data_IF_412243137251
#
_entry.id   IF_412243137251
#
_cell.length_a   1.000
_cell.length_b   1.000
_cell.length_c   1.000
_cell.angle_alpha   90.00
_cell.angle_beta   90.00
_cell.angle_gamma   90.00
#
_symmetry.space_group_name_H-M   'P 1'
#
loop_
_entity.id
_entity.type
_entity.pdbx_description
1 polymer ?
#
# COMPACT_ATOMS: atom_id res chain seq x y z
N UNK A 1 5.62 23.55 -4.32
CA UNK A 1 5.99 21.63 -4.30
C UNK A 1 5.98 21.47 -5.84
N UNK A 2 7.01 21.15 -6.24
CA UNK A 2 6.69 20.56 -7.21
C UNK A 2 6.15 19.16 -7.22
N UNK A 3 5.21 18.47 -8.38
CA UNK A 3 5.15 16.65 -8.20
C UNK A 3 6.38 16.09 -7.51
N UNK A 4 7.24 16.08 -8.25
CA UNK A 4 8.15 15.13 -7.76
C UNK A 4 8.89 15.11 -6.28
N UNK A 5 9.15 16.64 -5.83
CA UNK A 5 9.36 16.55 -4.53
C UNK A 5 7.89 15.85 -3.91
N UNK A 6 6.44 16.12 -4.22
CA UNK A 6 5.50 16.01 -3.71
C UNK A 6 5.57 13.69 -3.76
N UNK A 7 5.99 13.15 -4.78
CA UNK A 7 6.37 11.30 -4.82
C UNK A 7 7.15 11.32 -3.30
N UNK A 8 8.61 12.23 -3.40
CA UNK A 8 9.27 12.17 -2.92
C UNK A 8 8.91 11.88 -1.73
N UNK A 9 8.07 13.27 -1.03
CA UNK A 9 7.20 12.76 0.12
C UNK A 9 6.69 11.71 0.63
N UNK A 10 5.29 11.41 -0.30
CA UNK A 10 4.62 10.26 -0.21
C UNK A 10 5.48 8.98 -0.01
N UNK A 11 6.69 8.89 -0.93
CA UNK A 11 7.12 7.31 -0.47
C UNK A 11 7.90 7.65 0.43
N UNK A 12 8.66 8.81 1.39
CA UNK A 12 9.00 8.86 2.14
C UNK A 12 7.82 8.19 3.09
N UNK A 13 6.76 8.62 3.30
CA UNK A 13 5.89 8.28 4.17
C UNK A 13 5.45 6.94 4.04
N UNK A 14 5.14 6.24 3.11
CA UNK A 14 4.99 4.75 2.78
C UNK A 14 6.41 3.82 3.60
N UNK A 15 7.94 4.59 2.84
CA UNK A 15 9.16 3.68 3.39
C UNK A 15 8.81 3.80 5.20
N UNK A 16 8.28 4.52 5.53
CA UNK A 16 8.26 4.65 7.25
C UNK A 16 7.59 3.71 7.98
N UNK A 17 5.88 3.68 7.15
CA UNK A 17 4.81 2.58 7.45
C UNK A 17 5.60 0.79 6.93
N UNK A 18 6.36 0.95 6.40
CA UNK A 18 6.58 -0.17 5.68
C UNK A 18 8.00 -0.78 6.64
N UNK A 19 8.97 -0.11 6.92
CA UNK A 19 10.12 -0.26 7.61
C UNK A 19 8.75 -0.80 9.50
N UNK A 20 7.90 0.41 9.88
CA UNK A 20 7.33 -0.24 11.30
C UNK A 20 6.62 -1.80 10.78
N UNK A 21 6.09 -1.61 9.74
CA UNK A 21 4.71 -3.07 9.85
C UNK A 21 6.26 -4.11 9.31
N UNK A 22 6.88 -3.92 8.54
CA UNK A 22 8.48 -5.00 8.80
C UNK A 22 8.93 -5.34 9.76
N UNK A 23 9.47 -4.79 10.76
CA UNK A 23 9.78 -4.91 12.20
C UNK A 23 9.06 -5.56 12.83
N UNK A 24 7.77 -5.86 12.22
CA UNK A 24 6.49 -6.52 12.94
C UNK A 24 6.14 -7.96 12.72
N UNK A 25 6.36 -8.18 11.15
CA UNK A 25 6.00 -9.01 10.47
C UNK A 25 6.91 -9.53 9.52
N UNK A 26 7.95 -9.17 9.32
CA UNK A 26 9.22 -9.61 8.39
C UNK A 26 8.81 -9.56 6.99
N UNK A 27 9.28 -10.53 6.51
CA UNK A 27 9.09 -11.09 5.59
C UNK A 27 7.80 -12.40 5.23
N UNK A 28 7.01 -12.07 6.23
CA UNK A 28 5.77 -12.72 5.95
C UNK A 28 5.15 -12.35 4.42
N UNK A 29 5.14 -11.23 3.62
CA UNK A 29 4.33 -10.76 3.11
C UNK A 29 4.75 -12.00 1.42
N UNK A 30 6.19 -12.25 1.83
CA UNK A 30 6.82 -13.01 0.28
C UNK A 30 6.33 -14.57 0.20
N UNK A 31 5.48 -15.03 1.33
CA UNK A 31 5.03 -16.51 1.66
C UNK A 31 4.32 -16.84 0.62
N UNK A 32 3.27 -16.25 -0.13
CA UNK A 32 2.58 -16.79 -1.31
C UNK A 32 3.15 -16.08 -2.60
N UNK A 33 4.05 -15.54 -2.31
CA UNK A 33 4.88 -14.72 -4.01
C UNK A 33 4.33 -13.66 -4.29
N UNK A 34 4.24 -13.20 -5.60
CA UNK A 34 3.43 -12.28 -6.07
C UNK A 34 2.22 -12.43 -6.04
N UNK A 35 1.18 -13.15 -6.49
CA UNK A 35 0.17 -13.72 -6.62
C UNK A 35 -0.19 -13.50 -5.01
N UNK A 36 0.50 -13.59 -3.87
CA UNK A 36 -0.55 -12.92 -2.79
C UNK A 36 -0.33 -12.01 -2.62
N UNK A 37 0.64 -10.94 -2.69
CA UNK A 37 0.43 -9.66 -2.81
C UNK A 37 -0.37 -9.13 -3.70
N UNK A 38 -0.85 -9.31 -4.95
CA UNK A 38 -2.09 -8.86 -5.69
C UNK A 38 -3.60 -9.39 -5.39
N UNK A 39 -3.59 -10.24 -4.70
CA UNK A 39 -4.70 -10.67 -3.53
C UNK A 39 -5.01 -9.47 -2.82
N UNK A 40 -3.66 -9.30 -1.87
CA UNK A 40 -3.82 -8.13 -0.92
C UNK A 40 -4.23 -6.67 -1.55
N UNK A 41 -3.58 -6.60 -2.97
CA UNK A 41 -3.81 -5.22 -3.64
C UNK A 41 -5.36 -5.31 -3.54
N UNK A 42 -5.81 -6.68 -4.64
CA UNK A 42 -7.19 -6.49 -4.78
C UNK A 42 -8.58 -6.15 -3.07
N UNK A 43 -8.05 -6.63 -2.41
CA UNK A 43 -8.57 -6.43 -1.12
C UNK A 43 -8.99 -4.75 -0.62
N UNK A 44 -7.27 -4.34 -1.07
CA UNK A 44 -7.55 -3.12 -0.68
C UNK A 44 -8.68 -1.66 -1.42
N UNK A 45 -8.52 -2.36 -2.65
CA UNK A 45 -9.35 -1.74 -3.73
C UNK A 45 -10.75 -1.94 -3.68
N UNK A 46 -11.27 -3.43 -3.43
CA UNK A 46 -12.48 -3.26 -3.20
C UNK A 46 -13.20 -2.73 -1.78
N UNK A 47 -12.18 -2.59 -1.04
CA UNK A 47 -12.24 -1.63 0.46
C UNK A 47 -12.88 -0.14 0.21
N UNK A 48 -11.89 0.41 -0.96
CA UNK A 48 -12.01 1.46 -1.31
C UNK A 48 -13.10 1.66 -1.77
N UNK A 49 -13.42 1.27 -2.52
CA UNK A 49 -14.91 0.84 -3.32
C UNK A 49 -15.74 0.80 -2.58
N UNK A 50 -16.09 -0.07 -1.97
CA UNK A 50 -17.19 -0.06 -0.44
C UNK A 50 -16.90 1.12 0.20
N UNK A 51 -16.21 1.90 0.23
CA UNK A 51 -16.26 3.28 1.49
C UNK A 51 -16.74 4.18 0.42
N UNK A 52 -16.15 4.06 -1.26
CA UNK A 52 -17.14 5.16 -2.07
C UNK A 52 -18.54 5.00 -2.27
N UNK A 53 -19.10 3.86 -2.24
CA UNK A 53 -20.40 3.31 -2.57
C UNK A 53 -21.42 3.88 -1.69
N UNK A 54 -20.93 3.75 -0.04
CA UNK A 54 -21.62 4.18 1.19
C UNK A 54 -21.89 5.43 1.30
N UNK A 55 -21.58 6.58 0.38
CA UNK A 55 -21.21 7.47 -0.03
C UNK A 55 -20.49 8.11 1.23
N UNK A 56 -19.52 7.81 2.17
CA UNK A 56 -18.41 8.46 2.78
C UNK A 56 -17.26 9.22 1.82
N UNK A 57 -17.25 11.07 2.42
CA UNK A 57 -16.39 11.70 2.08
C UNK A 57 -14.57 10.87 1.95
N UNK A 58 -14.49 10.41 0.32
CA UNK A 58 -12.85 9.85 0.31
C UNK A 58 -11.68 10.61 0.74
N UNK A 59 -11.76 12.27 0.56
CA UNK A 59 -11.04 13.23 0.94
C UNK A 59 -10.66 13.81 2.50
N UNK A 60 -12.08 12.97 3.15
CA UNK A 60 -11.62 13.38 4.64
C UNK A 60 -11.76 12.37 5.24
N UNK A 61 -11.57 10.86 4.80
CA UNK A 61 -11.80 9.62 5.60
C UNK A 61 -9.94 9.24 5.89
N UNK A 62 -9.59 9.22 7.13
CA UNK A 62 -8.29 9.28 7.29
C UNK A 62 -7.81 7.86 7.00
N UNK A 63 -9.26 6.63 7.13
CA UNK A 63 -8.70 5.63 6.62
C UNK A 63 -8.29 5.00 5.28
N UNK A 64 -8.60 6.28 4.08
CA UNK A 64 -8.59 6.20 3.20
C UNK A 64 -6.84 5.93 2.83
N UNK A 65 -6.27 7.45 3.15
CA UNK A 65 -4.82 7.20 3.10
C UNK A 65 -3.97 6.57 3.40
N UNK A 66 -4.21 5.83 4.72
CA UNK A 66 -3.83 4.54 4.83
C UNK A 66 -3.67 3.66 4.50
N UNK A 67 -5.21 3.23 3.05
CA UNK A 67 -5.32 2.34 2.63
C UNK A 67 -4.64 2.62 1.17
N UNK A 68 -4.07 3.66 0.46
CA UNK A 68 -3.69 4.10 -0.38
C UNK A 68 -1.96 4.08 -0.40
N UNK A 69 -1.45 4.42 1.09
CA UNK A 69 0.09 4.16 1.65
C UNK A 69 -0.09 2.60 1.71
N UNK A 70 -0.45 1.66 1.99
CA UNK A 70 -0.62 0.10 1.80
C UNK A 70 -0.55 0.26 0.52
N UNK A 71 -1.26 0.29 -0.47
CA UNK A 71 -1.59 0.07 -2.00
C UNK A 71 -0.13 0.27 -2.04
N UNK A 72 0.00 1.52 -2.13
CA UNK A 72 2.03 1.96 -2.62
C UNK A 72 2.60 0.90 -2.12
N UNK A 73 3.31 0.32 -0.88
CA UNK A 73 3.94 -0.62 -0.34
C UNK A 73 3.74 -1.83 -0.86
N UNK A 74 2.37 -2.43 -1.23
CA UNK A 74 2.27 -3.81 -1.61
C UNK A 74 2.79 -3.64 -3.31
N UNK A 75 2.32 -2.71 -4.07
CA UNK A 75 2.83 -2.55 -5.18
C UNK A 75 4.54 -2.63 -5.18
N UNK A 76 5.13 -1.95 -4.36
CA UNK A 76 6.43 -2.06 -4.36
C UNK A 76 6.68 -3.46 -3.65
N UNK A 77 6.46 -3.93 -2.72
CA UNK A 77 6.48 -5.53 -2.28
C UNK A 77 6.66 -6.89 -3.78
N UNK A 78 5.66 -6.51 -4.62
CA UNK A 78 5.36 -6.97 -5.71
C UNK A 78 6.51 -7.14 -6.98
N UNK A 79 6.61 -5.98 -6.76
CA UNK A 79 7.95 -5.17 -7.51
C UNK A 79 9.53 -6.58 -6.75
N UNK A 80 9.43 -6.61 -5.40
CA UNK A 80 10.40 -6.45 -4.80
C UNK A 80 10.32 -8.39 -5.07
N UNK A 81 9.61 -8.87 -5.25
CA UNK A 81 9.43 -10.27 -5.27
C UNK A 81 9.81 -10.74 -6.82
N UNK A 82 9.61 -9.73 -7.87
CA UNK A 82 10.02 -10.42 -9.31
C UNK A 82 11.21 -9.99 -9.52
N UNK A 83 12.19 -9.41 -8.59
CA UNK A 83 13.75 -9.10 -8.89
C UNK A 83 14.37 -10.84 -8.09
N UNK A 84 13.20 -10.88 -7.05
CA UNK A 84 13.85 -12.12 -6.36
C UNK A 84 14.06 -13.14 -7.06
N UNK A 85 14.16 -13.63 -8.03
CA UNK A 85 14.24 -14.73 -8.70
C UNK A 85 15.51 -15.73 -8.98
#
# INVERSE_FOLDING_TARGET
MDRVEQMKQIQSEGLALFTKKNADYGDAFAKYGVIGVLMRIEDKIQRSLSISKNGVNLVKDEGIKDTLLDLHNYAAMALMLLEEK
#
